data_IF_065608784374
#
_entry.id   IF_065608784374
#
_cell.length_a   1.000
_cell.length_b   1.000
_cell.length_c   1.000
_cell.angle_alpha   90.00
_cell.angle_beta   90.00
_cell.angle_gamma   90.00
#
_symmetry.space_group_name_H-M   'P 1'
#
loop_
_entity.id
_entity.type
_entity.pdbx_description
1 polymer ?
#
# COMPACT_ATOMS: atom_id res chain seq x y z
N UNK A 1 0.40 -25.10 31.70
CA UNK A 1 -0.57 -25.30 31.02
C UNK A 1 -0.18 -26.37 30.77
N UNK A 2 -0.79 -27.47 29.96
CA UNK A 2 -0.24 -28.91 29.56
C UNK A 2 0.67 -28.73 28.22
N UNK A 3 1.89 -29.47 28.07
CA UNK A 3 2.61 -29.30 27.12
C UNK A 3 2.01 -29.67 25.68
N UNK A 4 1.33 -30.19 25.51
CA UNK A 4 0.50 -30.38 24.53
C UNK A 4 -0.17 -28.75 23.74
N UNK A 5 -0.64 -27.77 24.58
CA UNK A 5 -1.11 -26.79 24.74
C UNK A 5 0.14 -25.82 24.37
N UNK A 6 1.33 -26.06 24.53
CA UNK A 6 2.61 -25.17 24.59
C UNK A 6 2.97 -25.99 23.63
N UNK A 7 3.20 -27.01 22.66
CA UNK A 7 3.42 -27.41 21.54
C UNK A 7 2.86 -27.02 20.80
N UNK A 8 1.45 -27.05 20.52
CA UNK A 8 0.29 -26.42 19.66
C UNK A 8 0.66 -25.18 19.44
N UNK A 9 1.01 -24.10 20.68
CA UNK A 9 1.15 -22.85 20.32
C UNK A 9 2.26 -22.37 19.67
N UNK A 10 3.00 -23.21 19.99
CA UNK A 10 4.49 -23.40 19.39
C UNK A 10 4.55 -23.86 17.70
N UNK A 11 3.39 -24.66 17.76
CA UNK A 11 3.32 -24.94 16.28
C UNK A 11 2.48 -24.20 15.31
N UNK A 12 1.58 -23.35 16.10
CA UNK A 12 0.79 -22.31 15.71
C UNK A 12 1.30 -21.08 15.23
N UNK A 13 2.75 -20.39 16.52
CA UNK A 13 3.34 -19.71 16.04
C UNK A 13 4.76 -19.96 15.21
N UNK A 14 4.44 -21.35 14.43
CA UNK A 14 5.03 -20.85 13.40
C UNK A 14 4.67 -21.19 12.20
N UNK A 15 3.04 -21.46 11.68
CA UNK A 15 2.15 -21.16 10.87
C UNK A 15 2.01 -19.88 10.95
N UNK A 16 2.21 -19.29 9.46
CA UNK A 16 2.19 -17.43 9.17
C UNK A 16 0.97 -17.74 9.40
N UNK A 17 -0.59 -17.53 9.66
CA UNK A 17 -1.60 -17.23 9.63
C UNK A 17 -1.97 -15.59 9.26
N UNK A 18 -1.27 -15.06 9.11
CA UNK A 18 -1.15 -13.40 8.52
C UNK A 18 -2.18 -13.32 7.04
N UNK A 19 -2.38 -14.13 6.58
CA UNK A 19 -2.96 -14.16 5.10
C UNK A 19 -3.68 -16.13 4.89
N UNK A 20 -3.17 -17.24 5.84
CA UNK A 20 -3.22 -18.17 5.64
C UNK A 20 -5.18 -18.73 5.05
N UNK A 21 -5.32 -18.97 3.93
CA UNK A 21 -6.44 -19.12 3.26
C UNK A 21 -6.75 -20.67 3.24
N UNK A 22 -7.25 -21.13 4.50
CA UNK A 22 -7.59 -22.38 4.33
C UNK A 22 -8.43 -22.99 2.99
N UNK A 23 -8.29 -23.62 1.95
CA UNK A 23 -9.12 -23.70 0.86
C UNK A 23 -10.34 -23.88 0.61
N UNK A 24 -11.16 -23.85 1.96
CA UNK A 24 -12.64 -23.68 2.08
C UNK A 24 -13.20 -22.58 2.01
N UNK A 25 -12.37 -21.22 1.81
CA UNK A 25 -12.89 -20.34 1.65
C UNK A 25 -13.41 -19.52 3.19
N UNK A 26 -12.65 -19.35 4.42
CA UNK A 26 -13.28 -19.33 5.25
C UNK A 26 -12.53 -18.04 6.06
N UNK A 27 -13.13 -17.12 5.40
CA UNK A 27 -12.50 -15.67 6.32
C UNK A 27 -13.08 -15.62 7.05
N UNK A 28 -13.22 -16.29 8.39
CA UNK A 28 -14.01 -16.21 9.49
C UNK A 28 -12.73 -16.60 10.55
N UNK A 29 -11.61 -15.93 10.88
CA UNK A 29 -11.18 -16.41 12.12
C UNK A 29 -11.13 -15.27 13.12
N UNK A 30 -12.28 -15.43 13.72
CA UNK A 30 -12.51 -14.17 15.06
C UNK A 30 -10.95 -13.79 16.03
N UNK A 31 -10.41 -15.13 15.99
CA UNK A 31 -9.15 -13.89 17.00
C UNK A 31 -8.43 -13.36 15.61
N UNK A 32 -8.51 -13.61 14.59
CA UNK A 32 -7.34 -12.77 13.78
C UNK A 32 -8.06 -11.18 13.99
N UNK A 33 -9.86 -11.11 13.44
CA UNK A 33 -10.09 -9.32 13.54
C UNK A 33 -9.61 -9.26 15.03
N UNK A 34 -9.72 -9.96 15.87
CA UNK A 34 -9.12 -9.10 17.50
C UNK A 34 -8.00 -9.02 17.83
N UNK A 35 -7.14 -9.70 17.00
CA UNK A 35 -5.42 -9.34 17.02
C UNK A 35 -4.80 -8.13 16.35
N UNK A 36 -5.88 -8.41 14.91
CA UNK A 36 -5.95 -6.66 14.46
C UNK A 36 -6.44 -5.70 14.95
N UNK A 37 -7.54 -5.37 16.11
CA UNK A 37 -7.73 -4.15 17.08
C UNK A 37 -6.75 -4.45 18.01
N UNK A 38 -6.42 -5.12 18.47
CA UNK A 38 -5.17 -5.50 19.82
C UNK A 38 -3.94 -4.21 18.76
N UNK A 39 -3.50 -4.65 18.17
CA UNK A 39 -2.66 -4.31 16.89
C UNK A 39 -2.64 -2.51 16.82
N UNK A 40 -4.03 -2.50 16.68
CA UNK A 40 -4.29 -0.83 16.16
C UNK A 40 -4.40 0.03 17.30
N UNK A 41 -4.71 -0.54 18.40
CA UNK A 41 -5.06 0.25 20.01
C UNK A 41 -3.72 0.60 20.41
N UNK A 42 -3.08 -0.68 20.53
CA UNK A 42 -1.35 -0.72 20.66
C UNK A 42 -0.68 0.01 20.05
N UNK A 43 -0.80 0.29 18.61
CA UNK A 43 -0.06 1.23 17.68
C UNK A 43 -0.46 2.76 17.94
N UNK A 44 -1.77 2.94 18.00
CA UNK A 44 -2.15 4.41 18.00
C UNK A 44 -1.24 4.36 19.35
N UNK A 45 -1.26 3.96 20.72
CA UNK A 45 -1.02 4.21 22.07
C UNK A 45 0.18 4.78 22.05
N UNK A 46 1.10 3.47 20.97
CA UNK A 46 2.58 3.51 21.08
C UNK A 46 2.98 4.84 20.36
N UNK A 47 2.07 5.61 18.88
CA UNK A 47 2.56 6.51 18.37
C UNK A 47 2.07 8.06 19.27
N UNK A 48 1.02 7.89 19.78
CA UNK A 48 0.59 9.28 20.63
C UNK A 48 1.55 9.40 21.77
N UNK A 49 2.45 8.50 22.01
CA UNK A 49 4.03 9.08 23.16
C UNK A 49 4.94 10.29 22.18
N UNK A 50 4.42 10.12 20.76
CA UNK A 50 5.68 10.81 20.14
C UNK A 50 4.74 11.93 19.55
N UNK A 51 5.38 13.23 19.37
CA UNK A 51 5.13 14.90 18.28
C UNK A 51 6.33 15.09 18.25
N UNK A 52 5.95 15.66 16.92
CA UNK A 52 7.12 16.21 15.30
C UNK A 52 8.10 15.15 14.81
N UNK A 53 6.65 14.32 14.28
CA UNK A 53 7.35 13.16 13.50
C UNK A 53 7.62 13.41 12.00
N UNK A 54 8.74 12.62 11.89
CA UNK A 54 9.70 12.35 10.87
C UNK A 54 9.15 10.67 10.20
N UNK A 55 8.50 10.49 9.67
CA UNK A 55 8.73 8.51 8.92
C UNK A 55 9.71 8.88 7.60
N UNK A 56 11.29 8.02 7.53
CA UNK A 56 11.88 7.75 7.16
C UNK A 56 11.69 6.45 6.63
N UNK A 57 11.30 6.07 5.07
CA UNK A 57 11.06 4.90 4.51
C UNK A 57 12.41 4.37 3.20
N UNK A 58 12.75 3.00 2.98
CA UNK A 58 13.58 3.50 1.75
C UNK A 58 14.34 1.56 1.77
N UNK A 59 15.12 0.95 1.25
CA UNK A 59 15.33 -0.10 0.89
C UNK A 59 16.19 -0.63 2.71
N UNK A 60 15.74 -2.13 2.77
CA UNK A 60 16.83 -2.87 3.30
C UNK A 60 17.54 -3.78 2.93
N UNK A 61 17.87 -3.66 1.56
CA UNK A 61 19.37 -3.91 1.49
C UNK A 61 19.84 -3.16 1.03
N UNK A 62 19.99 -2.27 0.93
CA UNK A 62 21.24 -0.86 0.69
C UNK A 62 22.00 -0.91 1.76
N UNK A 63 23.44 -1.54 1.41
CA UNK A 63 24.59 -1.80 2.58
C UNK A 63 25.06 -0.54 3.38
N UNK A 64 25.40 -0.28 4.73
CA UNK A 64 26.63 0.94 5.42
C UNK A 64 27.44 1.53 4.60
N UNK A 65 28.20 1.00 3.48
CA UNK A 65 29.29 1.70 2.58
C UNK A 65 28.40 2.38 1.44
N UNK A 66 27.06 2.38 0.88
CA UNK A 66 26.23 3.36 -0.07
C UNK A 66 26.08 4.57 0.29
N UNK A 67 26.53 5.58 -0.65
CA UNK A 67 25.46 6.65 -0.52
C UNK A 67 24.56 7.41 0.43
N UNK A 68 23.75 6.10 0.00
CA UNK A 68 22.38 6.16 0.34
C UNK A 68 22.05 5.91 2.48
N UNK A 69 23.23 4.99 2.86
CA UNK A 69 23.13 4.82 4.36
C UNK A 69 23.47 6.10 4.82
N UNK A 70 24.91 6.93 4.33
CA UNK A 70 25.18 7.98 4.71
C UNK A 70 24.14 9.10 4.97
N UNK A 71 23.81 9.68 3.57
CA UNK A 71 22.22 10.79 3.45
C UNK A 71 21.46 9.99 4.57
N UNK A 72 21.19 8.90 4.78
CA UNK A 72 19.94 8.30 5.83
C UNK A 72 20.66 8.61 7.10
N UNK A 73 21.66 8.23 7.66
CA UNK A 73 22.45 8.39 8.99
C UNK A 73 22.51 10.14 8.85
N UNK A 74 23.16 11.03 8.00
CA UNK A 74 23.17 12.40 8.15
C UNK A 74 21.25 12.70 8.68
N UNK A 75 20.70 12.85 7.10
CA UNK A 75 19.48 13.13 8.07
C UNK A 75 18.76 12.62 9.72
N UNK A 76 18.71 11.70 10.20
CA UNK A 76 18.50 11.27 11.54
C UNK A 76 19.38 11.89 12.41
N UNK A 77 20.76 12.12 12.09
CA UNK A 77 21.19 12.80 13.02
C UNK A 77 20.91 14.46 13.12
N UNK A 78 20.61 14.84 11.81
CA UNK A 78 19.67 16.43 11.72
C UNK A 78 18.07 16.53 12.18
N UNK A 79 17.23 15.53 11.91
CA UNK A 79 16.18 15.36 12.71
C UNK A 79 16.55 15.56 14.11
N UNK A 80 17.34 14.58 14.86
CA UNK A 80 17.66 14.79 16.12
C UNK A 80 18.26 15.73 16.77
N UNK A 81 18.71 16.52 15.83
CA UNK A 81 19.23 17.96 16.42
C UNK A 81 18.60 19.26 16.56
N UNK A 82 17.38 18.71 15.39
CA UNK A 82 16.28 19.82 15.86
C UNK A 82 14.83 19.88 16.15
N UNK A 83 14.69 18.61 17.35
CA UNK A 83 14.24 17.78 18.24
C UNK A 83 12.73 17.07 17.54
N UNK A 84 13.03 16.66 15.93
CA UNK A 84 12.23 15.70 15.45
C UNK A 84 12.20 14.19 15.76
N UNK A 85 10.95 13.85 15.95
CA UNK A 85 11.59 12.24 16.15
C UNK A 85 11.43 11.41 14.75
N UNK A 86 12.60 10.62 14.70
CA UNK A 86 12.70 9.94 13.55
C UNK A 86 11.79 8.68 13.83
N UNK A 87 10.94 8.12 12.94
CA UNK A 87 10.07 6.99 12.83
C UNK A 87 10.31 6.08 11.58
N UNK A 88 10.79 4.92 11.75
CA UNK A 88 11.18 4.05 10.94
C UNK A 88 10.37 2.52 10.86
N UNK A 89 10.80 1.74 10.13
CA UNK A 89 10.47 0.24 9.89
C UNK A 89 11.35 -0.32 10.83
N UNK A 90 12.12 -0.22 11.52
CA UNK A 90 13.22 -0.67 12.38
C UNK A 90 13.73 -1.90 11.90
N UNK A 91 13.85 -2.27 10.56
CA UNK A 91 15.22 -3.33 10.02
C UNK A 91 16.04 -2.40 9.97
N UNK A 92 16.52 -3.68 9.05
CA UNK A 92 18.06 -2.98 8.55
C UNK A 92 18.23 -2.03 7.42
N UNK A 93 19.41 -1.56 6.70
CA UNK A 93 20.02 -0.98 5.44
C UNK A 93 18.94 0.90 5.78
N UNK A 94 18.49 1.12 4.91
CA UNK A 94 17.88 2.72 5.19
C UNK A 94 17.49 3.17 6.48
N UNK A 95 16.71 2.56 7.10
CA UNK A 95 15.83 2.29 8.50
C UNK A 95 16.91 2.23 9.34
N UNK A 96 17.66 1.29 9.32
CA UNK A 96 19.21 1.54 10.79
C UNK A 96 19.73 2.45 10.12
N UNK A 97 19.94 3.50 8.99
CA UNK A 97 21.08 4.67 8.94
C UNK A 97 20.13 5.49 9.90
N UNK A 98 19.16 5.46 9.37
CA UNK A 98 18.38 6.59 9.89
C UNK A 98 18.13 6.87 11.54
N UNK A 99 17.52 5.55 11.93
CA UNK A 99 17.54 5.39 13.04
C UNK A 99 18.88 5.89 13.90
N UNK A 100 20.23 5.16 13.28
CA UNK A 100 21.71 5.38 13.50
C UNK A 100 22.02 6.61 14.59
N UNK A 101 21.91 7.39 12.86
CA UNK A 101 21.80 9.21 13.25
C UNK A 101 21.18 9.73 14.21
N UNK A 102 19.68 9.31 14.17
CA UNK A 102 18.73 9.92 15.12
C UNK A 102 19.33 9.40 16.86
N UNK A 103 19.98 8.41 17.04
CA UNK A 103 20.18 7.52 18.44
C UNK A 103 21.48 8.32 18.88
N UNK A 104 22.50 8.46 17.51
CA UNK A 104 24.05 8.83 17.67
C UNK A 104 24.11 10.83 18.28
N UNK A 105 23.02 11.20 17.75
CA UNK A 105 23.00 12.45 18.06
C UNK A 105 22.16 12.76 19.42
N UNK A 106 21.80 11.57 19.84
CA UNK A 106 20.79 11.68 21.73
C UNK A 106 19.50 11.80 21.58
N UNK A 107 18.87 11.82 19.76
CA UNK A 107 17.41 12.06 19.14
C UNK A 107 16.56 10.16 20.05
N UNK A 108 14.93 11.39 19.63
CA UNK A 108 14.05 9.78 19.95
C UNK A 108 14.28 8.88 18.08
N UNK A 109 14.42 8.01 18.62
CA UNK A 109 14.42 6.85 17.28
C UNK A 109 13.75 5.57 17.51
N UNK A 110 13.01 5.27 17.05
CA UNK A 110 11.41 4.90 16.46
C UNK A 110 11.37 3.83 15.81
N UNK A 111 11.03 2.63 15.99
CA UNK A 111 10.95 1.19 15.01
C UNK A 111 10.07 0.54 15.01
N UNK A 112 8.82 0.78 13.68
CA UNK A 112 7.78 -0.04 13.79
C UNK A 112 8.06 -1.23 13.37
N UNK A 113 7.83 -2.55 13.62
CA UNK A 113 9.05 -3.64 13.32
C UNK A 113 7.40 -4.78 12.73
N UNK A 114 7.39 -5.72 11.91
CA UNK A 114 6.87 -6.32 11.34
C UNK A 114 7.64 -8.21 12.15
N UNK A 115 6.41 -8.62 12.53
CA UNK A 115 6.82 -10.23 13.13
C UNK A 115 6.80 -11.53 11.47
N UNK A 116 8.23 -11.50 11.20
CA UNK A 116 8.56 -12.40 10.12
C UNK A 116 8.73 -13.58 10.86
N UNK A 117 8.14 -14.82 9.86
CA UNK A 117 8.74 -16.36 10.20
C UNK A 117 10.29 -16.29 10.53
N UNK A 118 11.11 -15.53 9.28
CA UNK A 118 12.44 -15.50 9.40
C UNK A 118 12.74 -14.33 10.26
N UNK A 119 13.73 -14.10 10.64
CA UNK A 119 14.39 -12.94 11.74
C UNK A 119 14.20 -11.70 11.15
N UNK A 120 13.47 -10.86 11.57
CA UNK A 120 14.12 -9.37 11.10
C UNK A 120 14.39 -9.11 12.57
N UNK A 121 15.52 -8.87 13.04
CA UNK A 121 15.64 -8.13 13.73
C UNK A 121 16.02 -6.90 13.93
N UNK A 122 15.45 -6.32 14.87
CA UNK A 122 15.15 -4.88 15.36
C UNK A 122 17.12 -4.10 15.48
N UNK A 123 17.16 -3.46 14.32
CA UNK A 123 18.10 -2.80 14.40
C UNK A 123 18.81 -2.10 15.67
N UNK A 124 20.06 -1.88 16.17
CA UNK A 124 20.21 -1.70 17.79
C UNK A 124 20.15 0.00 17.97
N UNK A 125 20.08 0.57 17.25
CA UNK A 125 19.99 1.88 17.32
C UNK A 125 18.23 2.24 17.54
N UNK A 126 17.32 1.52 17.34
CA UNK A 126 16.08 1.72 18.40
C UNK A 126 16.00 1.68 19.66
N UNK A 127 15.58 3.11 19.81
CA UNK A 127 15.34 3.35 21.28
C UNK A 127 14.02 2.69 22.12
N UNK A 128 13.28 2.97 20.72
CA UNK A 128 11.62 2.34 21.25
C UNK A 128 11.25 2.11 20.35
N UNK A 129 10.21 0.63 20.10
CA UNK A 129 9.81 -0.05 18.97
C UNK A 129 8.51 -0.86 19.35
N UNK A 130 7.62 -0.82 18.66
CA UNK A 130 6.61 -1.73 18.70
C UNK A 130 6.58 -2.75 17.81
N UNK A 131 5.43 -3.58 17.62
CA UNK A 131 5.60 -4.34 16.71
C UNK A 131 4.22 -5.48 15.96
N UNK A 132 4.27 -5.29 15.28
CA UNK A 132 3.01 -5.91 14.46
C UNK A 132 2.80 -7.45 13.95
N UNK A 133 1.99 -7.93 13.85
CA UNK A 133 1.70 -9.52 13.07
C UNK A 133 1.96 -9.04 11.39
N UNK A 134 0.45 -8.28 11.19
CA UNK A 134 -0.19 -7.89 10.04
C UNK A 134 0.91 -6.73 9.34
N UNK A 135 1.25 -6.51 8.05
CA UNK A 135 1.61 -5.63 7.12
C UNK A 135 1.27 -4.52 7.12
N UNK A 136 -0.23 -4.81 7.35
CA UNK A 136 -1.54 -3.51 7.32
C UNK A 136 -1.66 -2.56 8.30
N UNK A 137 -1.26 -3.53 9.11
CA UNK A 137 -1.75 -2.33 10.77
C UNK A 137 -0.30 -1.69 11.14
N UNK A 138 1.10 -2.65 10.88
CA UNK A 138 2.18 -2.07 10.43
C UNK A 138 2.01 -1.18 9.92
N UNK A 139 1.52 -0.77 8.57
CA UNK A 139 1.94 0.65 7.41
C UNK A 139 0.61 1.38 7.73
N UNK A 140 -0.30 0.99 8.67
CA UNK A 140 -1.18 2.31 8.83
C UNK A 140 -0.71 3.36 10.37
N UNK A 141 0.53 2.37 10.90
CA UNK A 141 1.40 3.10 11.99
C UNK A 141 2.30 3.50 11.28
N UNK A 142 2.71 3.42 10.47
CA UNK A 142 3.92 3.83 9.62
C UNK A 142 3.81 5.08 8.76
N UNK A 143 2.18 5.66 8.38
CA UNK A 143 1.80 6.21 7.89
C UNK A 143 0.95 7.37 8.83
N UNK A 144 0.87 7.08 10.07
CA UNK A 144 0.31 7.84 10.75
C UNK A 144 0.77 9.55 10.63
N UNK A 145 -0.32 9.98 11.42
CA UNK A 145 0.28 11.66 10.69
C UNK A 145 1.63 12.17 10.93
N UNK A 146 2.21 12.51 10.38
CA UNK A 146 4.06 12.67 10.90
C UNK A 146 4.07 14.13 10.01
N UNK A 147 4.78 15.16 10.58
CA UNK A 147 4.90 16.18 9.56
C UNK A 147 5.76 16.20 8.89
N UNK A 148 6.70 15.27 8.12
CA UNK A 148 6.86 15.04 6.56
C UNK A 148 6.93 13.39 6.85
N UNK A 149 7.36 12.94 5.51
CA UNK A 149 7.53 11.79 4.87
C UNK A 149 8.56 12.15 4.35
N UNK A 150 9.55 11.08 4.24
CA UNK A 150 10.89 10.85 3.55
C UNK A 150 11.30 9.62 2.89
N UNK A 151 11.40 9.31 1.70
CA UNK A 151 11.34 7.58 0.91
C UNK A 151 12.68 8.45 0.10
N UNK A 152 13.78 7.37 0.05
CA UNK A 152 14.90 6.71 0.02
C UNK A 152 14.72 5.96 -1.41
N UNK A 153 15.55 5.55 -2.46
CA UNK A 153 15.07 4.37 -2.76
C UNK A 153 15.08 2.84 -2.44
N UNK A 154 13.77 2.68 -2.66
CA UNK A 154 13.62 0.99 -1.94
C UNK A 154 13.04 0.42 -3.57
N UNK A 155 12.26 -0.88 -2.62
CA UNK A 155 12.21 -2.22 -3.72
C UNK A 155 10.46 -1.73 -4.04
N UNK A 156 10.03 -2.45 -3.89
CA UNK A 156 8.37 -2.55 -4.28
C UNK A 156 7.56 -2.71 -3.03
N UNK A 157 8.32 -2.52 -1.56
CA UNK A 157 7.96 -2.04 -0.34
C UNK A 157 7.52 -0.85 0.37
N UNK A 158 8.69 -0.42 -0.58
CA UNK A 158 9.60 1.16 -0.68
C UNK A 158 8.15 1.87 -1.33
N UNK A 159 7.99 1.15 -2.47
CA UNK A 159 6.96 1.74 -3.31
C UNK A 159 5.54 1.63 -2.99
N UNK A 160 4.66 0.73 -1.73
CA UNK A 160 3.75 0.49 -1.40
C UNK A 160 3.32 1.48 -0.56
N UNK A 161 4.32 1.81 0.28
CA UNK A 161 4.65 2.72 1.44
C UNK A 161 4.05 4.32 1.14
N UNK A 162 5.13 4.45 -0.09
CA UNK A 162 5.05 5.80 -1.27
C UNK A 162 3.68 5.72 -1.46
N UNK A 163 2.95 5.15 -2.44
CA UNK A 163 2.06 5.37 -2.97
C UNK A 163 0.76 4.91 -2.08
N UNK A 164 1.06 4.43 -0.62
CA UNK A 164 0.00 4.70 0.44
C UNK A 164 -0.13 6.21 0.89
N UNK A 165 0.86 6.55 1.14
CA UNK A 165 0.96 8.37 1.75
C UNK A 165 0.33 9.07 0.29
N UNK A 166 0.30 8.98 -0.94
CA UNK A 166 0.40 10.09 -1.60
C UNK A 166 -1.41 9.84 -2.16
N UNK A 167 -2.01 8.78 -2.18
CA UNK A 167 -2.65 8.06 -2.39
C UNK A 167 -3.98 8.59 -1.27
N UNK A 168 -3.47 8.63 -0.08
CA UNK A 168 -4.06 9.05 1.22
C UNK A 168 -4.37 10.62 0.84
N UNK A 169 -3.60 11.38 0.26
CA UNK A 169 -3.43 12.65 0.26
C UNK A 169 -4.33 13.03 -0.40
N UNK A 170 -4.07 12.24 -1.55
CA UNK A 170 -5.21 12.42 -2.91
C UNK A 170 -6.48 12.65 -2.39
N UNK A 171 -6.72 11.24 -1.77
CA UNK A 171 -8.29 10.73 -1.21
C UNK A 171 -8.86 12.00 0.00
N UNK A 172 -8.02 12.79 0.83
CA UNK A 172 -8.24 14.23 1.09
C UNK A 172 -8.19 13.01 3.04
N UNK A 173 -7.63 11.58 2.79
CA UNK A 173 -7.99 11.00 4.33
C UNK A 173 -6.36 11.64 4.88
N UNK A 174 -6.02 12.50 4.56
CA UNK A 174 -4.29 12.42 5.35
C UNK A 174 -3.94 14.13 5.36
N UNK A 175 -3.61 14.96 5.94
CA UNK A 175 -3.61 16.24 5.52
C UNK A 175 -2.08 16.48 4.71
N UNK A 176 -2.71 17.47 3.82
CA UNK A 176 -0.85 17.95 2.98
C UNK A 176 0.01 17.69 3.76
N UNK A 177 0.98 16.73 3.81
CA UNK A 177 2.55 17.73 4.40
C UNK A 177 3.64 17.26 3.34
N UNK A 178 5.11 17.74 3.59
CA UNK A 178 6.06 17.52 2.34
C UNK A 178 6.10 15.61 2.14
N UNK A 179 6.81 15.36 1.10
CA UNK A 179 7.01 14.16 0.75
C UNK A 179 7.93 14.62 0.08
N UNK A 180 9.72 14.28 0.49
CA UNK A 180 10.39 14.08 0.39
C UNK A 180 11.51 12.74 -0.67
N UNK A 181 11.83 13.16 -1.95
CA UNK A 181 12.20 11.73 -2.61
C UNK A 181 13.64 12.20 -2.82
N UNK A 182 14.56 11.46 -2.07
CA UNK A 182 16.00 11.11 -1.87
C UNK A 182 16.50 10.85 -3.25
N UNK A 183 17.42 11.02 -3.95
CA UNK A 183 17.94 10.84 -5.30
C UNK A 183 17.11 11.10 -6.36
N UNK A 184 17.35 12.44 -7.03
CA UNK A 184 16.77 12.57 -8.21
C UNK A 184 16.67 11.76 -9.32
N UNK A 185 17.99 10.93 -9.57
CA UNK A 185 18.18 10.33 -10.05
C UNK A 185 17.73 8.64 -10.54
N UNK A 186 16.93 8.41 -9.19
CA UNK A 186 16.17 7.21 -8.94
C UNK A 186 14.99 7.61 -9.13
N UNK A 187 14.18 8.63 -8.70
CA UNK A 187 12.55 9.03 -8.76
C UNK A 187 12.70 9.94 -10.12
N UNK A 188 13.41 10.38 -10.83
CA UNK A 188 13.06 10.62 -11.71
C UNK A 188 12.05 10.41 -13.12
N UNK A 189 12.50 9.22 -13.18
CA UNK A 189 12.40 8.17 -14.12
C UNK A 189 10.51 7.74 -13.81
N UNK A 190 10.51 7.57 -12.67
CA UNK A 190 8.96 7.38 -11.92
C UNK A 190 8.10 8.58 -12.42
N UNK A 191 8.59 9.85 -11.90
CA UNK A 191 7.76 11.05 -11.73
C UNK A 191 7.79 11.48 -13.51
N UNK A 192 8.57 11.26 -14.55
CA UNK A 192 8.61 11.09 -16.19
C UNK A 192 7.09 10.51 -16.32
N UNK A 193 6.77 9.16 -15.72
CA UNK A 193 6.12 7.86 -16.20
C UNK A 193 4.67 8.87 -15.82
N UNK A 194 4.91 9.38 -14.37
CA UNK A 194 3.42 10.15 -13.90
C UNK A 194 2.75 10.72 -14.55
N UNK A 195 4.11 12.23 -15.02
CA UNK A 195 3.14 13.31 -15.41
C UNK A 195 2.82 12.67 -17.03
N UNK A 196 3.55 11.69 -17.75
CA UNK A 196 3.15 11.45 -19.09
C UNK A 196 2.52 10.25 -19.21
N UNK A 197 1.76 9.24 -18.19
CA UNK A 197 0.95 8.74 -18.45
C UNK A 197 -0.60 9.12 -17.80
N UNK A 198 -0.36 8.81 -15.97
CA UNK A 198 -1.39 8.92 -15.59
C UNK A 198 -2.46 10.90 -15.44
N UNK A 199 -1.11 11.61 -15.61
CA UNK A 199 -1.68 13.11 -15.68
C UNK A 199 -2.05 13.46 -16.76
N UNK A 200 -1.51 13.22 -17.72
CA UNK A 200 -1.76 13.30 -19.55
C UNK A 200 -3.30 12.99 -20.04
N UNK A 201 -3.44 11.61 -18.60
CA UNK A 201 -4.65 10.64 -18.82
C UNK A 201 -6.26 11.10 -18.52
N UNK A 202 -5.26 12.64 -17.32
CA UNK A 202 -6.75 13.03 -16.22
C UNK A 202 -6.86 12.23 -15.36
N UNK A 203 -5.78 11.07 -15.00
CA UNK A 203 -6.40 10.05 -14.06
C UNK A 203 -6.08 10.88 -12.58
N UNK A 204 -5.03 12.14 -12.32
CA UNK A 204 -4.94 12.83 -11.45
C UNK A 204 -4.78 13.98 -11.63
N UNK A 205 -4.82 15.02 -10.75
CA UNK A 205 -4.17 16.50 -11.12
C UNK A 205 -2.81 16.77 -10.97
N UNK A 206 -2.04 17.60 -11.67
CA UNK A 206 -0.32 18.26 -11.47
C UNK A 206 -1.15 18.24 -10.04
N UNK A 207 -1.62 19.37 -9.33
CA UNK A 207 -1.33 19.93 -8.13
C UNK A 207 -1.50 18.66 -7.01
N UNK A 208 -1.92 17.55 -7.16
CA UNK A 208 -1.47 16.04 -6.52
C UNK A 208 -0.54 16.03 -6.35
N UNK A 209 0.57 15.98 -6.95
CA UNK A 209 2.32 15.83 -6.67
C UNK A 209 2.83 17.07 -6.83
N UNK A 210 2.61 18.34 -6.64
CA UNK A 210 3.14 19.64 -6.10
C UNK A 210 3.91 19.41 -5.09
N UNK A 211 3.73 19.38 -3.78
CA UNK A 211 4.63 19.20 -2.30
C UNK A 211 5.48 17.41 -2.56
N UNK A 212 5.43 17.01 -3.71
CA UNK A 212 6.52 15.90 -3.68
C UNK A 212 8.18 17.13 -4.29
N UNK A 213 8.98 16.27 -3.37
CA UNK A 213 10.59 17.07 -3.44
C UNK A 213 11.64 16.32 -3.81
N UNK A 214 11.83 16.58 -5.02
CA UNK A 214 13.09 15.93 -4.75
C UNK A 214 14.43 16.21 -5.01
N UNK A 215 14.82 15.34 -4.18
CA UNK A 215 16.08 16.54 -3.41
C UNK A 215 17.37 14.99 -3.42
N UNK A 216 19.25 15.88 -3.31
CA UNK A 216 20.26 14.66 -3.68
C UNK A 216 20.42 14.75 -2.09
N UNK A 217 20.52 15.39 -0.84
CA UNK A 217 21.23 15.21 0.54
C UNK A 217 20.20 15.49 1.75
N UNK A 218 20.71 15.49 2.84
CA UNK A 218 20.09 15.88 3.98
C UNK A 218 19.72 17.03 4.19
N UNK A 219 20.59 17.86 4.49
CA UNK A 219 20.46 19.20 4.40
C UNK A 219 18.96 20.03 3.41
N UNK A 220 18.90 19.57 1.91
CA UNK A 220 18.41 19.22 1.41
C UNK A 220 16.54 19.28 1.83
N UNK A 221 16.62 18.13 2.33
CA UNK A 221 15.34 17.55 3.15
C UNK A 221 14.86 18.45 4.36
N UNK A 222 15.86 18.29 4.80
CA UNK A 222 15.81 19.12 6.47
C UNK A 222 15.30 20.51 5.89
N UNK A 223 15.60 21.56 4.92
CA UNK A 223 15.41 22.62 4.73
C UNK A 223 13.94 22.80 4.68
N UNK A 224 13.47 21.68 3.50
CA UNK A 224 12.17 21.36 3.68
C UNK A 224 10.84 21.01 4.65
N UNK A 225 11.38 20.37 5.70
CA UNK A 225 10.50 20.00 6.66
C UNK A 225 10.91 21.76 7.50
N UNK A 226 11.78 22.15 8.25
CA UNK A 226 12.38 22.87 8.57
C UNK A 226 11.28 24.15 8.28
N UNK A 227 10.74 24.31 7.10
CA UNK A 227 9.67 25.42 6.32
C UNK A 227 8.24 25.11 6.61
N UNK A 228 8.10 24.20 6.22
CA UNK A 228 6.96 23.16 6.40
C UNK A 228 5.84 23.76 8.26
N UNK A 229 7.40 23.74 8.83
CA UNK A 229 6.87 23.71 10.66
C UNK A 229 6.71 25.16 10.66
N UNK A 230 7.42 26.34 9.91
CA UNK A 230 6.68 27.45 10.17
C UNK A 230 5.20 28.14 9.31
N UNK A 231 5.28 27.79 8.37
CA UNK A 231 3.77 27.40 7.80
C UNK A 231 2.61 27.13 8.74
N UNK A 232 2.69 25.98 9.12
CA UNK A 232 1.71 25.67 10.49
C UNK A 232 1.84 25.93 11.29
N UNK A 233 3.14 26.76 11.98
CA UNK A 233 2.42 27.65 12.96
C UNK A 233 1.98 28.91 13.04
N UNK A 234 1.83 29.63 11.49
CA UNK A 234 1.46 30.36 10.89
C UNK A 234 -0.32 30.15 10.85
N UNK A 235 -0.35 29.07 10.17
CA UNK A 235 -2.19 28.69 9.79
C UNK A 235 -2.45 27.76 11.23
N UNK A 236 -2.98 28.81 12.11
CA UNK A 236 -3.72 27.78 13.01
C UNK A 236 -5.32 27.90 12.60
N UNK A 237 -5.22 26.61 11.59
CA UNK A 237 -6.72 25.54 11.16
C UNK A 237 -6.08 24.10 11.26
N UNK A 238 -6.21 23.83 12.73
CA UNK A 238 -6.25 22.39 13.08
C UNK A 238 -7.57 21.79 12.51
N UNK A 239 -6.99 20.74 11.13
CA UNK A 239 -7.75 19.63 10.33
C UNK A 239 -8.13 19.50 11.53
N UNK A 240 -9.96 18.82 11.51
CA UNK A 240 -10.57 18.38 12.72
C UNK A 240 -9.95 16.74 12.99
N UNK A 241 -9.18 16.49 11.67
CA UNK A 241 -9.23 14.90 12.37
C UNK A 241 -7.62 14.49 13.13
N UNK A 242 -7.16 15.86 13.75
CA UNK A 242 -6.09 15.83 14.59
C UNK A 242 -6.40 15.68 16.29
N UNK A 243 -7.71 16.80 16.43
CA UNK A 243 -8.16 16.88 17.87
C UNK A 243 -8.72 15.49 18.03
N UNK A 244 -10.13 15.13 16.66
CA UNK A 244 -10.80 14.01 17.20
C UNK A 244 -9.85 12.26 17.14
N UNK A 245 -8.94 12.36 16.55
CA UNK A 245 -8.22 10.72 17.26
C UNK A 245 -7.83 10.75 18.71
N UNK A 246 -7.45 12.00 19.25
CA UNK A 246 -7.23 11.78 21.09
C UNK A 246 -8.53 11.76 21.69
N UNK A 247 -9.79 12.16 21.43
CA UNK A 247 -11.02 12.18 22.10
C UNK A 247 -11.97 11.00 21.49
N UNK A 248 -11.99 10.21 20.10
CA UNK A 248 -12.61 9.50 19.61
C UNK A 248 -12.20 7.97 19.11
N UNK A 249 -11.14 7.56 19.70
CA UNK A 249 -10.22 6.71 18.99
C UNK A 249 -11.35 4.99 19.32
N UNK A 250 -12.00 5.37 20.67
CA UNK A 250 -13.48 4.34 21.22
C UNK A 250 -14.19 4.23 19.49
N UNK A 251 -14.68 4.82 19.59
CA UNK A 251 -16.16 4.41 18.09
C UNK A 251 -15.73 4.05 17.12
N UNK A 252 -14.42 4.48 16.52
CA UNK A 252 -13.90 4.47 15.60
C UNK A 252 -13.46 3.40 15.20
N UNK A 253 -12.76 2.69 16.30
CA UNK A 253 -12.09 1.18 16.66
C UNK A 253 -13.32 0.26 16.51
N UNK A 254 -14.38 0.45 17.01
CA UNK A 254 -15.31 0.05 16.61
C UNK A 254 -16.14 -0.15 14.93
N UNK A 255 -16.03 1.09 14.78
CA UNK A 255 -16.19 0.94 13.14
C UNK A 255 -15.32 0.15 12.45
N UNK A 256 -14.48 0.38 12.47
CA UNK A 256 -13.49 -0.59 11.59
C UNK A 256 -13.50 -1.57 12.24
N UNK A 257 -13.52 -2.41 12.75
CA UNK A 257 -13.98 -3.55 13.59
C UNK A 257 -15.06 -4.44 13.08
N UNK A 258 -16.52 -3.47 12.48
CA UNK A 258 -17.27 -3.74 12.04
C UNK A 258 -17.20 -3.95 10.30
N UNK A 259 -16.25 -2.94 9.93
CA UNK A 259 -16.11 -2.61 8.09
C UNK A 259 -14.95 -4.09 7.97
N UNK A 260 -14.42 -4.41 9.17
CA UNK A 260 -13.50 -5.66 9.05
C UNK A 260 -14.30 -6.84 9.18
N UNK A 261 -15.15 -7.15 9.56
CA UNK A 261 -16.17 -8.32 10.00
C UNK A 261 -17.03 -8.38 8.86
N UNK A 262 -17.82 -7.50 8.10
CA UNK A 262 -18.63 -7.26 6.83
C UNK A 262 -17.51 -7.51 5.59
N UNK A 263 -16.27 -6.97 5.61
CA UNK A 263 -15.34 -6.91 4.63
C UNK A 263 -14.82 -9.03 4.25
N UNK A 264 -14.63 -9.11 5.79
CA UNK A 264 -14.28 -10.71 5.46
C UNK A 264 -15.49 -11.53 5.23
N UNK A 265 -16.96 -11.56 5.79
CA UNK A 265 -18.28 -11.82 5.41
C UNK A 265 -18.19 -11.78 3.79
N UNK A 266 -17.99 -10.85 3.39
CA UNK A 266 -18.44 -10.17 2.04
C UNK A 266 -17.28 -11.16 0.80
N UNK A 267 -16.08 -11.44 1.79
CA UNK A 267 -15.41 -12.41 1.00
C UNK A 267 -15.66 -14.09 0.87
N UNK A 268 -16.27 -14.32 2.07
CA UNK A 268 -16.47 -15.24 2.27
C UNK A 268 -17.17 -16.25 1.29
N UNK A 269 -17.08 -17.43 0.72
CA UNK A 269 -17.45 -18.07 -0.53
C UNK A 269 -16.76 -17.47 -1.78
N UNK A 270 -16.22 -16.48 -1.77
CA UNK A 270 -15.38 -16.19 -3.29
C UNK A 270 -14.17 -17.08 -3.30
N UNK A 271 -14.12 -17.78 -4.10
CA UNK A 271 -13.01 -18.60 -4.31
C UNK A 271 -12.64 -18.61 -5.97
N UNK A 272 -13.35 -18.51 -6.88
CA UNK A 272 -13.09 -18.20 -8.13
C UNK A 272 -13.37 -17.25 -8.50
N UNK A 273 -12.78 -15.84 -8.28
CA UNK A 273 -12.96 -15.21 -9.27
C UNK A 273 -11.42 -14.26 -9.19
N UNK A 274 -11.53 -13.08 -9.91
CA UNK A 274 -11.09 -12.53 -10.43
C UNK A 274 -11.11 -10.53 -10.58
N UNK A 275 -10.12 -10.11 -9.84
CA UNK A 275 -9.96 -8.43 -8.89
C UNK A 275 -9.54 -7.94 -10.66
N UNK A 276 -10.74 -7.05 -11.29
CA UNK A 276 -10.25 -6.13 -11.89
C UNK A 276 -9.93 -4.28 -11.40
N UNK A 277 -8.73 -3.93 -11.47
CA UNK A 277 -8.38 -2.92 -11.21
C UNK A 277 -7.96 -1.51 -12.01
N UNK A 278 -8.29 -0.63 -11.94
CA UNK A 278 -8.08 0.96 -13.04
C UNK A 278 -8.63 1.86 -12.18
N UNK A 279 -8.31 3.22 -13.14
CA UNK A 279 -8.86 4.38 -12.89
C UNK A 279 -10.54 4.25 -12.99
N UNK A 280 -11.43 5.23 -11.87
CA UNK A 280 -12.39 5.42 -12.30
C UNK A 280 -13.17 6.60 -13.44
N UNK A 281 -11.86 7.77 -13.91
CA UNK A 281 -12.16 8.54 -14.47
C UNK A 281 -12.10 7.98 -15.95
N UNK A 282 -12.32 6.83 -16.68
CA UNK A 282 -12.70 6.47 -18.45
C UNK A 282 -14.26 6.68 -18.07
N UNK A 283 -14.86 7.29 -19.28
CA UNK A 283 -16.46 6.96 -19.77
C UNK A 283 -16.56 5.98 -20.77
N UNK A 284 -17.44 5.53 -20.80
CA UNK A 284 -18.19 4.72 -22.31
C UNK A 284 -17.54 4.97 -23.73
N UNK A 285 -17.20 4.46 -24.65
CA UNK A 285 -16.25 4.52 -25.44
C UNK A 285 -14.65 5.28 -25.57
N UNK A 286 -13.91 4.93 -24.29
CA UNK A 286 -12.51 5.09 -24.76
C UNK A 286 -12.03 3.44 -24.28
N UNK A 287 -11.12 3.50 -25.69
CA UNK A 287 -10.41 2.12 -25.42
C UNK A 287 -10.34 1.11 -24.44
N UNK A 288 -9.92 1.39 -23.07
CA UNK A 288 -9.51 0.88 -22.03
C UNK A 288 -11.48 0.41 -21.47
N UNK A 289 -12.04 1.37 -21.49
CA UNK A 289 -13.23 0.86 -20.86
C UNK A 289 -14.02 -0.27 -22.05
N UNK A 290 -13.98 -0.15 -22.98
CA UNK A 290 -14.24 -1.38 -23.50
C UNK A 290 -13.69 -2.40 -23.88
N UNK A 291 -12.27 -2.69 -23.74
CA UNK A 291 -11.56 -3.56 -23.18
C UNK A 291 -11.98 -4.06 -21.75
N UNK A 292 -11.92 -3.50 -20.77
CA UNK A 292 -12.40 -3.88 -19.49
C UNK A 292 -13.66 -4.71 -19.41
N UNK A 293 -14.75 -3.81 -20.47
CA UNK A 293 -16.17 -4.46 -20.25
C UNK A 293 -15.69 -5.93 -21.13
N UNK A 294 -15.03 -5.67 -22.36
CA UNK A 294 -14.72 -7.27 -23.23
C UNK A 294 -14.20 -8.12 -21.68
N UNK A 295 -13.44 -7.93 -21.22
CA UNK A 295 -12.62 -8.37 -20.28
C UNK A 295 -13.83 -9.10 -18.69
N UNK A 296 -14.60 -8.18 -18.59
CA UNK A 296 -15.85 -8.40 -17.77
C UNK A 296 -16.54 -9.97 -18.54
N UNK A 297 -16.75 -9.62 -19.23
CA UNK A 297 -17.28 -10.52 -20.39
C UNK A 297 -16.64 -12.34 -20.63
N UNK A 298 -15.54 -11.84 -20.60
CA UNK A 298 -14.72 -12.74 -21.10
C UNK A 298 -14.39 -13.99 -19.64
N UNK A 299 -13.84 -13.32 -18.39
CA UNK A 299 -14.07 -13.93 -17.38
C UNK A 299 -15.33 -14.64 -16.58
N UNK A 300 -16.67 -13.84 -17.01
CA UNK A 300 -17.82 -14.16 -16.52
C UNK A 300 -18.17 -15.43 -17.86
N UNK A 301 -17.92 -15.51 -18.52
CA UNK A 301 -18.20 -16.91 -19.39
C UNK A 301 -17.35 -18.03 -19.07
N UNK A 302 -16.16 -17.31 -18.75
CA UNK A 302 -15.06 -18.52 -18.34
C UNK A 302 -15.48 -19.01 -16.53
N UNK A 303 -16.85 -18.88 -16.10
CA UNK A 303 -17.39 -18.49 -14.55
C UNK A 303 -16.33 -18.39 -13.54
N UNK A 304 -15.32 -17.02 -13.85
CA UNK A 304 -15.14 -16.45 -12.59
C UNK A 304 -16.24 -15.23 -12.08
N UNK A 305 -16.02 -15.08 -10.99
CA UNK A 305 -16.52 -13.91 -10.19
C UNK A 305 -15.87 -12.42 -10.33
N UNK A 306 -15.99 -11.72 -11.21
CA UNK A 306 -15.65 -10.49 -11.39
C UNK A 306 -15.55 -8.96 -10.11
N UNK A 307 -14.74 -9.46 -9.54
CA UNK A 307 -14.14 -8.38 -8.21
C UNK A 307 -14.02 -7.09 -8.66
N UNK A 308 -14.36 -6.15 -8.58
CA UNK A 308 -13.80 -4.28 -8.89
C UNK A 308 -13.73 -3.75 -7.64
N UNK A 309 -13.36 -2.36 -7.78
CA UNK A 309 -13.50 -0.98 -6.63
C UNK A 309 -15.42 -0.75 -6.64
N UNK A 310 -15.59 -1.03 -7.28
CA UNK A 310 -17.17 -0.75 -7.27
C UNK A 310 -17.89 0.56 -8.24
N UNK A 311 -16.84 1.58 -8.26
CA UNK A 311 -16.82 2.50 -8.72
C UNK A 311 -17.65 2.80 -10.54
N UNK A 312 -17.17 4.07 -11.29
CA UNK A 312 -17.20 4.33 -12.67
C UNK A 312 -16.03 3.91 -13.37
N UNK A 313 -15.80 3.74 -14.15
CA UNK A 313 -14.53 3.71 -15.04
C UNK A 313 -14.41 2.39 -15.69
N UNK A 314 -12.98 2.16 -15.16
CA UNK A 314 -12.54 0.41 -15.10
C UNK A 314 -13.79 -0.40 -14.33
N UNK A 315 -13.74 -0.45 -13.22
CA UNK A 315 -14.64 -1.00 -12.45
C UNK A 315 -16.84 -1.25 -12.97
N UNK A 316 -16.69 0.26 -13.35
CA UNK A 316 -18.31 -0.10 -13.91
C UNK A 316 -18.46 -1.28 -15.07
N UNK A 317 -17.20 -0.93 -16.39
CA UNK A 317 -17.28 -1.60 -17.47
C UNK A 317 -16.97 -2.64 -17.40
N UNK A 318 -15.75 -3.35 -16.02
CA UNK A 318 -15.96 -4.90 -16.36
C UNK A 318 -17.11 -5.59 -15.40
N UNK A 319 -17.85 -4.30 -14.50
CA UNK A 319 -19.17 -5.03 -14.15
C UNK A 319 -20.20 -5.37 -14.99
N UNK A 320 -20.18 -4.28 -15.78
CA UNK A 320 -21.64 -4.24 -17.02
C UNK A 320 -21.29 -5.47 -17.34
N UNK A 321 -20.04 -5.48 -18.01
CA UNK A 321 -19.61 -7.44 -19.41
C UNK A 321 -19.79 -8.08 -18.57
N UNK A 322 -19.86 -8.50 -17.09
CA UNK A 322 -20.04 -9.50 -16.31
C UNK A 322 -21.64 -9.85 -16.32
N UNK A 323 -21.88 -8.75 -15.68
CA UNK A 323 -23.41 -8.95 -15.79
C UNK A 323 -24.47 -9.35 -16.67
N UNK A 324 -24.21 -8.43 -17.91
CA UNK A 324 -24.79 -8.46 -19.48
C UNK A 324 -24.65 -10.19 -19.49
N UNK A 325 -23.93 -10.90 -19.43
CA UNK A 325 -23.60 -12.54 -19.73
C UNK A 325 -24.57 -13.60 -18.69
N UNK A 326 -24.68 -12.64 -17.60
CA UNK A 326 -25.22 -13.63 -16.47
C UNK A 326 -23.90 -13.80 -15.39
N UNK A 327 -22.97 -13.31 -15.19
CA UNK A 327 -22.09 -13.79 -14.40
C UNK A 327 -22.49 -12.99 -13.27
N UNK A 328 -21.64 -13.45 -12.17
CA UNK A 328 -21.42 -12.33 -10.70
C UNK A 328 -20.23 -11.99 -11.12
N UNK A 329 -20.80 -10.49 -10.63
CA UNK A 329 -20.22 -9.23 -10.41
C UNK A 329 -20.52 -8.01 -9.17
N UNK A 330 -19.45 -7.99 -8.62
CA UNK A 330 -19.05 -7.95 -7.37
C UNK A 330 -18.37 -6.45 -6.93
N UNK A 331 -18.62 -5.63 -6.25
CA UNK A 331 -18.01 -4.08 -5.91
C UNK A 331 -17.91 -3.52 -4.49
N UNK A 332 -16.36 -3.57 -4.66
CA UNK A 332 -15.67 -3.28 -3.27
C UNK A 332 -15.44 -1.48 -3.15
N UNK A 333 -16.46 -0.71 -2.65
CA UNK A 333 -16.54 0.83 -3.04
C UNK A 333 -15.93 1.51 -1.54
N UNK A 334 -15.82 2.53 -2.07
CA UNK A 334 -15.55 3.54 -0.79
C UNK A 334 -16.29 4.62 -0.93
N UNK A 335 -16.39 5.30 0.17
CA UNK A 335 -17.03 6.70 0.35
C UNK A 335 -16.09 8.10 0.46
N UNK A 336 -16.01 8.67 -0.65
CA UNK A 336 -15.00 9.80 -0.58
C UNK A 336 -15.70 10.94 -1.06
N UNK A 337 -15.40 12.38 0.23
CA UNK A 337 -15.53 13.19 0.56
C UNK A 337 -17.46 13.01 0.70
N UNK A 338 -17.92 12.31 1.67
CA UNK A 338 -18.87 11.91 2.17
C UNK A 338 -20.13 11.18 0.86
N UNK A 339 -19.45 11.38 0.00
CA UNK A 339 -20.05 10.83 -1.37
C UNK A 339 -19.73 9.35 -1.72
N UNK A 340 -20.99 8.31 -1.81
CA UNK A 340 -20.59 6.55 -1.91
C UNK A 340 -21.14 6.61 -3.22
N UNK A 341 -20.08 6.12 -4.13
CA UNK A 341 -20.70 6.17 -5.75
C UNK A 341 -20.75 4.46 -5.98
N UNK A 342 -21.60 3.64 -5.91
CA UNK A 342 -21.56 2.04 -6.13
C UNK A 342 -22.09 2.49 -7.98
N UNK A 343 -21.32 1.44 -9.02
CA UNK A 343 -22.16 1.74 -10.03
C UNK A 343 -23.58 0.43 -10.19
N UNK A 344 -24.13 0.42 -10.95
CA UNK A 344 -25.31 0.01 -11.34
C UNK A 344 -25.52 -1.36 -12.06
N UNK A 345 -24.19 -1.69 -12.06
CA UNK A 345 -24.20 -3.06 -12.60
C UNK A 345 -23.31 -4.52 -11.68
N UNK A 346 -23.22 -4.02 -10.61
CA UNK A 346 -22.80 -4.80 -9.16
C UNK A 346 -23.92 -5.83 -9.37
N UNK A 347 -23.96 -6.42 -8.61
CA UNK A 347 -24.67 -7.75 -7.92
C UNK A 347 -25.33 -7.73 -6.78
N UNK A 348 -23.52 -7.55 -5.96
CA UNK A 348 -23.47 -7.38 -4.69
C UNK A 348 -22.64 -6.55 -4.25
N UNK A 349 -22.43 -5.42 -3.29
CA UNK A 349 -21.33 -4.70 -3.13
C UNK A 349 -21.23 -4.44 -1.41
N UNK A 350 -20.12 -4.07 -1.04
CA UNK A 350 -19.67 -3.57 0.28
C UNK A 350 -19.17 -1.63 0.13
N UNK A 351 -18.75 -1.37 1.23
CA UNK A 351 -18.94 0.07 1.53
C UNK A 351 -17.99 0.23 2.34
N UNK A 352 -17.03 1.31 2.10
CA UNK A 352 -15.63 1.63 3.57
C UNK A 352 -16.11 2.85 3.64
N UNK A 353 -15.73 3.29 4.79
CA UNK A 353 -15.39 4.54 5.64
C UNK A 353 -13.31 4.65 5.32
N UNK A 354 -12.88 3.30 5.57
CA UNK A 354 -12.03 3.52 6.04
C UNK A 354 -11.28 3.23 5.00
N UNK A 355 -10.01 3.45 4.04
CA UNK A 355 -9.48 3.25 2.86
C UNK A 355 -8.32 2.27 3.38
N UNK A 356 -7.77 1.84 4.22
CA UNK A 356 -6.69 0.73 4.64
C UNK A 356 -7.49 -0.40 4.99
N UNK A 357 -8.99 -0.40 5.56
CA UNK A 357 -10.00 -1.73 5.66
C UNK A 357 -10.42 -1.96 4.32
N UNK A 358 -10.91 -1.33 3.47
CA UNK A 358 -11.18 -1.11 2.16
C UNK A 358 -9.93 -2.24 1.55
N UNK A 359 -8.89 -2.03 1.70
CA UNK A 359 -7.44 -2.17 0.65
C UNK A 359 -7.16 -3.90 1.07
N UNK A 360 -7.19 -3.82 2.26
CA UNK A 360 -7.18 -5.29 2.62
C UNK A 360 -8.34 -6.64 1.91
N UNK A 361 -9.60 -5.92 1.89
CA UNK A 361 -10.13 -6.57 1.26
C UNK A 361 -10.31 -6.80 -0.55
N UNK A 362 -9.97 -5.27 -0.86
CA UNK A 362 -10.09 -5.75 -2.39
C UNK A 362 -8.53 -6.57 -2.91
N UNK A 363 -7.63 -6.04 -2.13
CA UNK A 363 -6.05 -7.46 -1.81
C UNK A 363 -6.25 -8.38 -1.91
N UNK A 364 -7.31 -8.56 -1.19
CA UNK A 364 -7.62 -10.03 -0.70
C UNK A 364 -7.11 -11.34 -1.88
N UNK A 365 -6.69 -12.39 -1.76
CA UNK A 365 -6.45 -13.36 -2.94
C UNK A 365 -7.55 -13.70 -3.72
N UNK A 366 -7.16 -13.67 -4.79
CA UNK A 366 -7.85 -13.87 -5.90
C UNK A 366 -7.28 -15.14 -6.85
N UNK A 367 -7.80 -15.36 -8.41
CA UNK A 367 -7.14 -16.01 -9.08
C UNK A 367 -6.62 -15.30 -10.12
N UNK A 368 -6.40 -14.20 -10.10
CA UNK A 368 -5.60 -13.43 -11.03
C UNK A 368 -6.29 -11.90 -10.73
N UNK A 369 -5.28 -10.69 -10.95
CA UNK A 369 -5.18 -9.32 -10.63
C UNK A 369 -5.38 -8.80 -12.21
N UNK A 370 -6.14 -8.28 -12.93
CA UNK A 370 -5.87 -7.74 -14.29
C UNK A 370 -6.21 -6.04 -13.62
N UNK A 371 -4.93 -5.22 -14.21
CA UNK A 371 -5.05 -3.73 -13.61
C UNK A 371 -4.83 -3.33 -14.83
N UNK A 372 -5.68 -2.13 -15.21
CA UNK A 372 -5.97 -1.28 -16.51
C UNK A 372 -5.31 0.07 -15.69
N UNK A 373 -4.69 0.69 -17.18
CA UNK A 373 -3.98 2.32 -16.69
C UNK A 373 -5.11 2.81 -15.45
N UNK A 374 -4.02 3.73 -14.58
CA UNK A 374 -5.17 4.18 -13.72
C UNK A 374 -3.92 5.35 -13.11
N UNK A 375 -4.54 5.99 -11.57
CA UNK A 375 -3.61 6.85 -10.76
C UNK A 375 -2.94 6.66 -9.95
N UNK A 376 -3.13 7.17 -8.73
CA UNK A 376 -2.16 7.03 -7.59
C UNK A 376 -2.31 5.93 -6.56
N UNK A 377 -3.96 5.87 -6.53
CA UNK A 377 -4.62 4.49 -5.98
C UNK A 377 -4.61 3.37 -6.90
N UNK A 378 -4.52 3.03 -7.92
CA UNK A 378 -4.29 2.08 -8.79
C UNK A 378 -2.64 1.71 -8.66
N UNK A 379 -1.78 2.62 -8.80
CA UNK A 379 -0.42 2.20 -8.26
C UNK A 379 -0.55 1.54 -7.12
N UNK A 380 -0.85 2.60 -6.16
CA UNK A 380 -0.84 1.81 -4.70
C UNK A 380 -1.21 0.57 -4.46
N UNK A 381 -2.65 0.02 -5.11
CA UNK A 381 -2.74 -1.43 -5.03
C UNK A 381 -1.95 -2.46 -5.82
N UNK A 382 -1.53 -1.99 -6.66
CA UNK A 382 -0.53 -2.58 -7.52
C UNK A 382 1.06 -3.11 -6.68
N UNK A 383 1.31 -1.79 -6.05
CA UNK A 383 2.87 -2.15 -5.59
C UNK A 383 2.53 -2.38 -3.97
N UNK A 384 1.00 -2.93 -3.61
CA UNK A 384 0.56 -3.56 -2.35
C UNK A 384 0.42 -5.22 -2.97
N UNK A 385 -0.05 -5.54 -4.16
CA UNK A 385 0.02 -7.10 -4.17
C UNK A 385 1.58 -7.60 -5.02
N UNK A 386 2.17 -6.60 -5.38
CA UNK A 386 3.24 -6.85 -5.83
C UNK A 386 4.63 -7.40 -4.53
N UNK A 387 4.28 -6.56 -3.53
CA UNK A 387 4.59 -6.42 -2.27
C UNK A 387 4.48 -7.78 -1.52
N UNK A 388 2.94 -8.18 -1.41
CA UNK A 388 2.46 -9.37 -0.42
C UNK A 388 2.96 -10.43 -1.29
N UNK A 389 3.00 -10.73 -2.39
CA UNK A 389 3.59 -12.34 -3.50
C UNK A 389 5.06 -11.91 -3.44
N UNK A 390 5.58 -10.68 -3.52
CA UNK A 390 7.61 -11.14 -2.98
C UNK A 390 7.48 -11.41 -1.49
N UNK A 391 7.02 -11.31 -0.90
CA UNK A 391 7.10 -11.39 0.75
C UNK A 391 6.54 -12.64 1.45
N UNK A 392 5.76 -13.45 -0.03
CA UNK A 392 5.45 -14.67 0.36
C UNK A 392 3.90 -14.61 1.35
N UNK A 393 3.50 -13.71 1.67
CA UNK A 393 2.33 -13.43 2.22
C UNK A 393 0.87 -13.69 1.62
N UNK A 394 1.04 -13.70 0.08
CA UNK A 394 0.27 -13.90 -0.65
C UNK A 394 0.91 -14.79 -1.82
N UNK A 395 0.19 -16.07 -2.32
CA UNK A 395 0.23 -17.16 -3.06
C UNK A 395 0.62 -16.56 -4.23
N UNK A 396 2.18 -17.01 -5.07
CA UNK A 396 2.18 -16.26 -6.48
C UNK A 396 0.59 -16.51 -7.40
N UNK A 397 0.54 -15.71 -7.92
CA UNK A 397 -1.03 -15.58 -8.88
C UNK A 397 -0.66 -14.45 -9.85
N UNK A 398 -1.31 -14.53 -11.19
CA UNK A 398 -1.21 -13.48 -12.25
C UNK A 398 -1.29 -12.54 -11.57
N UNK A 399 -0.44 -11.72 -12.03
CA UNK A 399 -0.75 -10.14 -11.88
C UNK A 399 -0.60 -9.71 -13.66
N UNK A 400 -1.63 -8.95 -14.52
CA UNK A 400 -1.49 -8.77 -15.42
C UNK A 400 -1.72 -7.22 -15.33
N UNK A 401 -1.05 -6.88 -16.66
CA UNK A 401 -1.02 -5.43 -16.77
C UNK A 401 -1.47 -4.88 -18.15
N UNK A 402 -2.60 -4.33 -18.35
CA UNK A 402 -3.22 -3.96 -19.75
C UNK A 402 -2.79 -2.99 -20.08
N UNK A 403 -2.10 -2.78 -21.60
CA UNK A 403 -1.26 -1.74 -22.59
C UNK A 403 -0.07 -1.81 -22.25
N UNK A 404 1.08 -2.31 -23.14
CA UNK A 404 2.62 -1.97 -23.05
C UNK A 404 2.47 -0.75 -23.23
N UNK A 405 1.66 0.12 -23.56
CA UNK A 405 1.90 1.53 -23.66
C UNK A 405 1.88 2.17 -23.06
N UNK A 406 0.52 2.42 -22.06
CA UNK A 406 0.82 2.98 -20.58
C UNK A 406 2.25 2.12 -19.86
N UNK A 407 1.92 0.81 -19.33
CA UNK A 407 3.41 0.38 -18.54
C UNK A 407 4.49 -0.08 -18.70
N UNK A 408 4.94 0.14 -20.06
CA UNK A 408 5.87 -0.22 -20.38
C UNK A 408 7.32 0.96 -19.42
N UNK A 409 7.15 2.56 -19.26
CA UNK A 409 8.17 3.26 -18.69
C UNK A 409 8.30 2.88 -17.17
N UNK A 410 6.88 2.08 -16.38
CA UNK A 410 7.39 1.61 -15.44
C UNK A 410 7.88 0.05 -15.45
N UNK A 411 7.71 -0.32 -16.14
CA UNK A 411 8.29 -1.85 -16.31
C UNK A 411 9.95 -1.67 -16.56
N UNK A 412 10.11 -0.48 -17.21
CA UNK A 412 11.74 -0.21 -17.34
C UNK A 412 12.12 0.42 -16.14
N UNK A 413 12.03 1.11 -15.48
CA UNK A 413 12.03 1.83 -14.44
C UNK A 413 12.17 1.02 -12.89
N UNK A 414 11.26 -0.37 -12.67
CA UNK A 414 11.44 -1.11 -11.96
C UNK A 414 12.93 -2.55 -12.94
N UNK A 415 12.58 -2.55 -13.75
CA UNK A 415 13.89 -3.38 -14.06
C UNK A 415 15.66 -2.28 -14.13
N UNK A 416 15.36 -1.21 -14.77
CA UNK A 416 16.34 -0.58 -14.47
C UNK A 416 16.71 -0.39 -13.41
N UNK A 417 15.88 0.47 -12.39
CA UNK A 417 16.64 0.80 -11.15
C UNK A 417 16.11 0.05 -9.81
N UNK A 418 15.35 -1.04 -10.05
CA UNK A 418 15.30 -1.84 -9.09
C UNK A 418 15.81 -2.95 -8.90
N UNK A 419 15.92 -3.39 -10.14
CA UNK A 419 16.71 -4.83 -10.41
C UNK A 419 18.18 -4.93 -10.58
N UNK A 420 18.56 -4.26 -11.44
CA UNK A 420 19.61 -3.68 -12.23
C UNK A 420 20.68 -2.80 -11.26
N UNK A 421 20.37 -1.57 -10.99
CA UNK A 421 20.79 -0.16 -10.25
C UNK A 421 21.20 -0.94 -9.28
N UNK A 422 20.39 -0.80 -8.59
CA UNK A 422 20.25 -0.84 -7.13
C UNK A 422 19.62 -2.21 -6.01
N UNK A 423 19.55 -3.36 -6.85
CA UNK A 423 19.21 -4.77 -6.37
C UNK A 423 18.30 -4.69 -4.95
N UNK A 424 17.11 -3.76 -4.83
CA UNK A 424 16.35 -3.56 -4.09
C UNK A 424 15.22 -4.55 -3.93
N UNK A 425 15.36 -5.45 -5.16
CA UNK A 425 14.34 -6.51 -5.21
C UNK A 425 15.24 -7.73 -5.88
N UNK A 426 14.81 -8.90 -5.85
CA UNK A 426 15.50 -9.87 -6.51
C UNK A 426 15.21 -10.16 -7.79
N UNK A 427 16.04 -10.80 -8.73
CA UNK A 427 15.80 -10.87 -10.30
C UNK A 427 14.50 -11.48 -10.39
N UNK A 428 14.19 -12.57 -10.14
CA UNK A 428 12.88 -13.48 -10.14
C UNK A 428 11.59 -12.40 -10.02
N UNK A 429 11.97 -11.34 -9.22
CA UNK A 429 10.43 -10.24 -9.13
C UNK A 429 10.18 -9.61 -10.21
N UNK A 430 10.85 -9.48 -11.10
CA UNK A 430 10.53 -8.41 -12.52
C UNK A 430 9.43 -9.54 -13.23
N UNK A 431 9.20 -10.93 -12.98
CA UNK A 431 8.63 -11.74 -13.80
C UNK A 431 7.27 -11.84 -12.77
N UNK A 432 6.77 -10.72 -11.51
CA UNK A 432 5.66 -11.40 -11.08
C UNK A 432 4.31 -10.41 -11.61
N UNK A 433 4.95 -9.67 -12.49
CA UNK A 433 3.78 -9.27 -13.30
C UNK A 433 3.86 -9.45 -14.81
N UNK A 434 2.60 -9.43 -15.76
CA UNK A 434 2.86 -9.23 -17.34
C UNK A 434 2.32 -8.66 -17.77
N UNK A 435 2.46 -7.80 -18.34
CA UNK A 435 1.61 -7.10 -19.68
C UNK A 435 1.29 -7.67 -21.16
N UNK A 436 0.17 -7.47 -21.59
CA UNK A 436 -0.67 -7.55 -22.44
C UNK A 436 -1.35 -6.66 -23.05
N UNK A 437 -1.82 -6.85 -24.51
CA UNK A 437 -2.10 -5.60 -25.46
C UNK A 437 -3.82 -5.92 -25.87
N UNK A 438 -4.31 -7.52 -25.24
CA UNK A 438 -5.61 -8.00 -25.40
C UNK A 438 -6.04 -8.60 -24.07
N UNK A 439 -7.40 -8.55 -24.11
CA UNK A 439 -7.75 -9.12 -23.10
C UNK A 439 -8.19 -10.66 -22.88
N UNK A 440 -8.45 -11.43 -24.34
CA UNK A 440 -8.28 -12.84 -24.38
C UNK A 440 -7.03 -13.30 -23.92
N UNK A 441 -5.60 -12.67 -23.73
CA UNK A 441 -4.55 -13.10 -23.51
C UNK A 441 -4.19 -13.27 -21.99
N UNK A 442 -4.94 -12.12 -21.42
CA UNK A 442 -4.97 -11.55 -20.15
C UNK A 442 -5.95 -12.82 -19.25
N UNK A 443 -7.39 -13.88 -19.93
CA UNK A 443 -7.83 -14.35 -19.85
C UNK A 443 -7.38 -15.72 -19.64
N UNK A 444 -6.58 -16.12 -20.76
CA UNK A 444 -5.95 -17.46 -20.58
C UNK A 444 -4.87 -17.34 -19.83
N UNK A 445 -3.99 -16.96 -19.78
CA UNK A 445 -2.97 -16.70 -18.30
C UNK A 445 -3.63 -17.18 -16.78
N UNK A 446 -4.66 -16.05 -16.64
CA UNK A 446 -5.55 -16.85 -15.01
C UNK A 446 -5.96 -18.14 -15.78
N UNK A 447 -6.47 -18.65 -16.49
CA UNK A 447 -6.91 -19.80 -16.68
C UNK A 447 -5.74 -20.95 -16.82
N UNK A 448 -4.64 -20.54 -17.36
CA UNK A 448 -3.54 -21.45 -16.99
C UNK A 448 -3.15 -21.75 -15.94
N UNK A 449 -3.45 -20.08 -14.89
CA UNK A 449 -2.58 -20.54 -13.57
C UNK A 449 -4.21 -21.34 -12.80
N UNK A 450 -4.94 -21.33 -13.25
CA UNK A 450 -6.63 -22.29 -12.79
C UNK A 450 -6.01 -23.77 -13.05
N UNK A 451 -5.39 -24.10 -13.84
CA UNK A 451 -5.40 -25.86 -14.33
C UNK A 451 -4.07 -26.06 -13.81
N UNK A 452 -2.98 -25.28 -13.15
CA UNK A 452 -2.04 -25.71 -12.19
C UNK A 452 -2.12 -25.66 -10.81
#
# INVERSE_FOLDING_TARGET
MKKETIDKIQRDSKEDFSYSINETGEYRESWRIFRIMAEFVEGYQFISQFEKEVTVMGSARLAEDTKYYNIARNLGKLLAENDLTTITGGGPGIMEAANRGAFEAGGQSVGLNIQLPFEQRVNPYVKKSTAFYYFFTRKVMLTAPADAFVFFPGGFGTMDEFFEVVDMIELRKMAKVPIILIDKEFWQPLFDFLHQGPVASGFFSEDDISEWHLVDTAEEAMKIINSSDQEKNESKHPTDMDYQLKKQLDWKIFRIMAELVEGFEFLTGLVEDVTVLGTKSLKPNDPYYDASYRLGKLLANDNFTVVTGGSSGVAEAANKGALEVGGKSLGIAMTVGGKTRVNPYVSKSIVFQFPFVRKVIITAPSKGFVVFPGGLGTMHQLFEILTLIQTKKMQKIPVILYSHKFWQPLQEFIKKKLVHDLKTIGDEDDELFQIVDDVETAVDLINKSRKA
#
